data_IF_705626756808
#
_entry.id   IF_705626756808
#
_cell.length_a   1.000
_cell.length_b   1.000
_cell.length_c   1.000
_cell.angle_alpha   90.00
_cell.angle_beta   90.00
_cell.angle_gamma   90.00
#
_symmetry.space_group_name_H-M   'P 1'
#
loop_
_entity.id
_entity.type
_entity.pdbx_description
1 polymer ?
#
# COMPACT_ATOMS: atom_id res chain seq x y z
N UNK A 1 -0.81 -10.38 -13.99
CA UNK A 1 -1.81 -10.67 -12.53
C UNK A 1 -2.85 -10.09 -12.51
N UNK A 2 -3.74 -11.36 -12.04
CA UNK A 2 -5.10 -10.60 -11.40
C UNK A 2 -5.80 -9.84 -10.80
N UNK A 3 -5.88 -8.89 -10.48
CA UNK A 3 -6.73 -7.51 -9.58
C UNK A 3 -6.72 -8.23 -8.28
N UNK A 4 -7.81 -9.56 -8.17
CA UNK A 4 -8.07 -10.29 -7.07
C UNK A 4 -6.66 -11.15 -6.38
N UNK A 5 -5.70 -10.99 -6.76
CA UNK A 5 -4.58 -11.65 -5.78
C UNK A 5 -4.02 -10.49 -5.24
N UNK A 6 -4.19 -9.22 -5.42
CA UNK A 6 -3.58 -7.70 -4.95
C UNK A 6 -3.84 -8.08 -3.76
N UNK A 7 -3.04 -8.26 -2.87
CA UNK A 7 -3.04 -7.92 -1.19
C UNK A 7 -2.50 -6.56 -0.77
N UNK A 8 -0.81 -6.70 -1.40
CA UNK A 8 -0.02 -5.21 -0.70
C UNK A 8 0.40 -4.75 -1.95
N UNK A 9 0.70 -3.12 -2.12
CA UNK A 9 1.22 -2.76 -2.95
C UNK A 9 2.49 -2.04 -2.17
N UNK A 10 3.74 -2.15 -1.89
CA UNK A 10 4.82 -1.58 -1.11
C UNK A 10 5.77 -0.81 -2.83
N UNK A 11 5.52 0.27 -2.62
CA UNK A 11 6.06 1.52 -3.51
C UNK A 11 7.65 1.86 -2.82
N UNK A 12 8.85 1.55 -3.32
CA UNK A 12 9.60 1.59 -2.82
C UNK A 12 10.60 3.40 -3.44
N UNK A 13 11.05 3.98 -2.95
CA UNK A 13 11.52 4.96 -2.83
C UNK A 13 13.27 5.12 -2.50
N UNK A 14 14.11 5.35 -2.86
CA UNK A 14 15.66 5.53 -2.27
C UNK A 14 15.55 6.76 -1.84
N UNK A 15 14.92 7.94 -1.82
CA UNK A 15 14.93 9.24 -1.07
C UNK A 15 13.17 9.57 -1.18
N UNK A 16 12.34 9.96 -0.14
CA UNK A 16 11.49 10.26 -0.58
C UNK A 16 11.40 12.03 0.02
N UNK A 17 10.87 12.13 -1.69
CA UNK A 17 10.59 13.97 -1.98
C UNK A 17 8.94 14.07 -1.92
N UNK A 18 8.70 15.10 -2.01
CA UNK A 18 7.41 16.03 -2.57
C UNK A 18 7.28 15.17 -3.52
N UNK A 19 7.55 15.38 -5.09
CA UNK A 19 7.38 14.48 -6.65
C UNK A 19 7.07 13.52 -6.03
N UNK A 20 7.60 12.25 -5.03
CA UNK A 20 7.70 10.84 -4.88
C UNK A 20 5.98 11.01 -4.08
N UNK A 21 6.07 11.88 -3.16
CA UNK A 21 5.01 11.98 -2.66
C UNK A 21 3.57 11.61 -3.51
N UNK A 22 3.40 12.43 -4.60
CA UNK A 22 2.50 13.21 -5.21
C UNK A 22 2.23 12.08 -6.03
N UNK A 23 3.69 11.36 -6.96
CA UNK A 23 3.51 10.14 -7.47
C UNK A 23 3.00 8.99 -6.87
N UNK A 24 3.34 9.10 -5.64
CA UNK A 24 2.81 7.82 -4.83
C UNK A 24 1.06 8.00 -4.77
N UNK A 25 0.35 9.11 -4.27
CA UNK A 25 -0.87 9.62 -4.10
C UNK A 25 -1.71 9.50 -5.52
N UNK A 26 -0.92 9.26 -6.60
CA UNK A 26 -1.69 9.11 -7.72
C UNK A 26 -1.63 7.59 -8.18
N UNK A 27 -0.99 6.82 -8.00
CA UNK A 27 -0.66 5.52 -8.21
C UNK A 27 -1.54 4.80 -7.26
N UNK A 28 -1.60 5.01 -5.70
CA UNK A 28 -2.75 4.89 -4.87
C UNK A 28 -3.92 4.92 -5.37
N UNK A 29 -4.43 6.16 -5.91
CA UNK A 29 -5.76 6.30 -6.38
C UNK A 29 -5.93 5.43 -7.25
N UNK A 30 -4.86 4.76 -8.46
CA UNK A 30 -5.17 4.13 -9.55
C UNK A 30 -5.63 2.55 -8.84
N UNK A 31 -4.66 2.08 -7.72
CA UNK A 31 -4.99 0.67 -7.05
C UNK A 31 -6.09 0.96 -6.29
N UNK A 32 -6.70 1.92 -5.94
CA UNK A 32 -7.95 1.90 -5.16
C UNK A 32 -9.54 2.52 -6.69
N UNK A 33 -8.70 2.51 -7.52
CA UNK A 33 -9.91 2.32 -8.53
C UNK A 33 -9.91 0.85 -9.19
N UNK A 34 -9.27 -0.22 -8.99
CA UNK A 34 -8.89 -1.16 -9.36
C UNK A 34 -10.30 -2.28 -8.75
N UNK A 35 -11.34 -2.79 -9.41
CA UNK A 35 -12.44 -3.93 -9.14
C UNK A 35 -12.78 -5.02 -8.85
N UNK A 36 -11.67 -5.35 -8.24
CA UNK A 36 -11.50 -6.84 -8.17
C UNK A 36 -12.82 -7.81 -7.41
N UNK A 37 -13.44 -8.64 -8.23
CA UNK A 37 -14.76 -9.28 -7.87
C UNK A 37 -15.86 -8.11 -8.10
N UNK A 38 -15.53 -7.66 -9.08
CA UNK A 38 -16.51 -6.35 -8.94
C UNK A 38 -16.53 -5.32 -8.15
N UNK A 39 -15.44 -5.06 -7.15
CA UNK A 39 -15.82 -4.22 -5.95
C UNK A 39 -14.60 -3.49 -6.02
N UNK A 40 -14.55 -1.83 -5.64
CA UNK A 40 -13.49 -1.46 -5.47
C UNK A 40 -12.57 -1.39 -4.25
N UNK A 41 -10.78 -1.94 -4.17
CA UNK A 41 -10.46 -1.53 -2.96
C UNK A 41 -10.98 -0.28 -2.51
N UNK A 42 -10.46 -0.84 -0.78
CA UNK A 42 -10.80 0.35 0.33
C UNK A 42 -9.24 0.06 0.61
N UNK A 43 -8.93 1.21 1.66
CA UNK A 43 -8.15 1.03 2.26
C UNK A 43 -8.00 0.45 3.62
N UNK A 44 -7.12 0.20 4.08
CA UNK A 44 -7.08 -0.74 5.37
C UNK A 44 -7.31 -0.31 6.27
N UNK A 45 -8.24 -1.09 7.01
CA UNK A 45 -8.89 -0.39 8.46
C UNK A 45 -7.77 -1.23 9.63
N UNK A 46 -8.11 -0.31 10.50
CA UNK A 46 -8.02 -0.31 12.27
C UNK A 46 -8.23 -1.79 12.48
N UNK A 47 -6.82 -1.72 13.48
CA UNK A 47 -7.00 -3.31 14.36
C UNK A 47 -8.37 -3.37 14.76
N UNK A 48 -8.60 -4.66 15.06
CA UNK A 48 -9.72 -5.58 16.12
C UNK A 48 -11.67 -5.14 15.36
N UNK A 49 -11.48 -5.02 14.14
CA UNK A 49 -12.71 -4.78 13.66
C UNK A 49 -12.75 -5.75 12.38
N UNK A 50 -13.76 -6.93 12.29
CA UNK A 50 -13.63 -7.92 10.92
C UNK A 50 -14.51 -7.26 9.99
N UNK A 51 -13.48 -7.16 8.81
CA UNK A 51 -14.63 -6.31 7.85
C UNK A 51 -16.08 -6.92 7.52
N UNK A 52 -17.05 -6.32 8.13
CA UNK A 52 -18.27 -7.17 7.79
C UNK A 52 -19.16 -6.42 6.81
N UNK A 53 -18.47 -5.39 5.96
CA UNK A 53 -18.74 -4.73 5.04
C UNK A 53 -18.49 -5.46 3.41
N UNK A 54 -17.98 -6.52 3.03
CA UNK A 54 -17.99 -7.34 2.52
C UNK A 54 -16.96 -6.47 0.94
N UNK A 55 -16.15 -5.68 1.47
CA UNK A 55 -15.61 -4.69 0.82
C UNK A 55 -13.94 -5.71 0.93
N UNK A 56 -12.93 -5.66 -0.09
CA UNK A 56 -12.19 -6.08 -0.74
C UNK A 56 -10.87 -5.01 0.44
N UNK A 57 -10.03 -5.46 0.87
CA UNK A 57 -8.77 -4.33 1.27
C UNK A 57 -7.36 -4.62 0.41
N UNK A 58 -6.45 -3.79 0.07
CA UNK A 58 -5.16 -3.83 -0.58
C UNK A 58 -4.36 -2.82 0.20
N UNK A 59 -3.37 -3.04 0.86
CA UNK A 59 -2.78 -2.26 1.81
C UNK A 59 -1.69 -1.63 0.95
N UNK A 60 -1.56 -0.19 0.79
CA UNK A 60 -0.73 0.46 0.20
C UNK A 60 0.20 1.32 1.23
N UNK A 61 1.12 1.11 1.30
CA UNK A 61 2.62 1.36 1.80
C UNK A 61 3.93 1.84 0.80
N UNK A 62 4.22 3.23 1.47
CA UNK A 62 5.35 3.87 0.90
C UNK A 62 6.53 3.85 1.48
N UNK A 63 7.66 3.15 1.19
CA UNK A 63 8.70 2.51 1.89
C UNK A 63 9.76 3.34 1.45
N UNK A 64 10.68 4.13 2.03
CA UNK A 64 11.82 4.58 1.62
C UNK A 64 12.81 4.62 2.20
N UNK A 65 14.09 4.15 1.59
CA UNK A 65 15.55 4.27 2.83
C UNK A 65 15.95 5.52 3.20
N UNK A 66 15.86 6.87 2.55
CA UNK A 66 16.07 8.19 3.52
C UNK A 66 14.92 9.46 2.72
N UNK A 67 15.12 10.65 3.20
CA UNK A 67 14.25 11.23 3.44
C UNK A 67 15.21 12.63 2.77
N UNK A 68 14.77 13.59 2.04
CA UNK A 68 15.63 14.78 1.81
C UNK A 68 15.42 16.07 3.16
N UNK A 69 13.87 15.67 3.96
CA UNK A 69 13.60 15.81 5.70
C UNK A 69 15.05 16.03 6.72
N UNK A 70 15.45 16.76 6.98
CA UNK A 70 16.08 16.62 8.64
C UNK A 70 15.73 16.32 9.39
N UNK A 71 16.56 15.57 10.49
CA UNK A 71 16.08 14.94 12.10
C UNK A 71 15.18 15.30 12.92
N UNK A 72 15.50 16.33 12.74
CA UNK A 72 14.64 17.69 14.12
C UNK A 72 13.29 17.65 13.26
N UNK A 73 12.22 17.47 14.59
CA UNK A 73 10.70 17.48 13.91
C UNK A 73 10.51 17.02 12.93
N UNK A 74 11.26 15.68 12.35
CA UNK A 74 11.29 15.11 10.52
C UNK A 74 8.98 14.80 11.05
N UNK A 75 8.78 13.83 11.73
CA UNK A 75 7.77 13.46 12.29
C UNK A 75 7.05 14.71 11.71
N UNK A 76 6.70 15.74 12.20
CA UNK A 76 5.95 16.94 12.03
C UNK A 76 5.90 17.45 10.53
N UNK A 77 7.29 17.23 10.04
CA UNK A 77 7.82 18.02 8.58
C UNK A 77 7.15 16.91 7.59
N UNK A 78 7.47 15.72 7.82
CA UNK A 78 7.07 14.38 6.63
C UNK A 78 5.48 14.60 6.98
N UNK A 79 4.46 14.66 7.72
CA UNK A 79 2.84 14.90 8.11
C UNK A 79 2.86 15.81 7.17
N UNK A 80 3.40 17.03 7.30
CA UNK A 80 3.26 18.14 5.98
C UNK A 80 3.29 18.12 5.11
N UNK A 81 4.13 17.64 5.03
CA UNK A 81 4.66 17.21 3.36
C UNK A 81 3.72 16.09 2.47
N UNK A 82 3.28 15.22 3.32
CA UNK A 82 2.39 14.20 2.96
C UNK A 82 0.43 14.90 2.50
N UNK A 83 0.46 16.31 3.67
CA UNK A 83 -1.21 16.80 3.74
C UNK A 83 -0.83 17.45 2.45
N UNK A 84 0.29 18.25 2.15
CA UNK A 84 0.47 19.31 1.12
C UNK A 84 0.45 17.88 -0.09
N UNK A 85 0.92 17.14 -0.08
CA UNK A 85 1.06 15.80 -1.72
C UNK A 85 -0.28 15.55 -1.76
N UNK A 86 -1.30 15.39 -1.12
CA UNK A 86 -2.29 14.58 -0.76
C UNK A 86 -3.48 16.25 -1.77
N UNK A 87 -3.38 17.42 -1.43
CA UNK A 87 -4.19 18.59 -1.28
C UNK A 87 -3.91 18.47 -3.09
N UNK A 88 -2.51 18.43 -3.49
CA UNK A 88 -1.89 18.84 -4.86
C UNK A 88 -2.61 17.92 -5.75
N UNK A 89 -2.74 16.43 -5.63
CA UNK A 89 -3.15 15.61 -6.15
C UNK A 89 -4.93 15.66 -6.37
N UNK A 90 -5.30 16.44 -5.17
CA UNK A 90 -6.99 16.49 -5.07
C UNK A 90 -7.46 15.47 -4.36
N UNK A 91 -6.55 14.55 -4.11
CA UNK A 91 -6.66 12.64 -3.62
C UNK A 91 -7.09 13.12 -1.45
N UNK A 92 -6.99 12.16 -0.69
CA UNK A 92 -7.30 11.83 0.79
C UNK A 92 -6.07 11.22 0.94
N UNK A 93 -5.73 11.50 2.51
CA UNK A 93 -4.42 11.30 3.24
C UNK A 93 -4.85 9.20 3.44
N UNK A 94 -6.38 8.86 3.51
CA UNK A 94 -5.96 7.60 3.64
C UNK A 94 -5.70 6.74 2.28
N UNK A 95 -5.49 7.70 1.28
CA UNK A 95 -5.03 6.60 0.10
C UNK A 95 -3.75 5.88 0.35
N UNK A 96 -3.09 6.11 1.10
CA UNK A 96 -2.04 5.82 1.71
C UNK A 96 -1.96 4.91 2.92
N UNK A 97 -1.70 3.63 3.09
CA UNK A 97 -2.10 3.59 4.50
C UNK A 97 -0.51 3.53 5.52
N UNK A 98 0.77 3.49 5.17
CA UNK A 98 1.35 3.45 5.85
C UNK A 98 2.50 4.44 4.75
N UNK A 99 3.20 4.96 5.45
CA UNK A 99 4.77 5.79 5.48
C UNK A 99 5.74 5.32 5.63
N UNK A 100 6.54 4.72 5.32
CA UNK A 100 7.87 4.03 6.13
C UNK A 100 9.05 4.70 5.84
N UNK A 101 10.04 5.32 6.28
CA UNK A 101 11.29 5.85 5.86
C UNK A 101 12.22 5.26 7.12
N UNK A 102 13.11 4.31 6.68
CA UNK A 102 13.98 3.65 7.28
C UNK A 102 14.96 4.72 8.32
N UNK A 103 15.24 4.26 9.38
CA UNK A 103 15.96 5.19 10.44
C UNK A 103 15.29 6.36 10.89
N UNK A 104 14.35 6.45 10.26
CA UNK A 104 13.35 8.04 10.53
C UNK A 104 12.04 7.47 11.41
N UNK A 105 11.32 6.29 10.85
CA UNK A 105 10.39 6.18 11.57
C UNK A 105 8.83 6.09 10.50
N UNK A 106 7.69 5.99 11.28
CA UNK A 106 6.43 5.44 10.43
C UNK A 106 5.40 6.61 10.96
N UNK A 107 4.73 6.81 9.95
CA UNK A 107 3.75 7.49 9.49
C UNK A 107 2.27 6.76 9.25
N UNK A 108 1.42 7.18 9.49
CA UNK A 108 -0.21 5.94 9.15
C UNK A 108 -1.03 7.53 8.76
N UNK A 109 -1.12 8.00 7.97
CA UNK A 109 -1.73 9.15 7.18
C UNK A 109 -3.04 9.26 7.81
N UNK A 110 -4.31 8.13 7.51
CA UNK A 110 -5.35 8.00 8.15
C UNK A 110 -5.66 8.41 9.39
N UNK A 111 -4.78 8.25 10.12
CA UNK A 111 -4.58 8.38 11.54
C UNK A 111 -4.63 9.89 12.39
N UNK A 112 -3.84 9.77 11.45
CA UNK A 112 -3.05 11.11 11.52
C UNK A 112 -1.48 11.61 12.27
N UNK A 113 -1.47 9.90 12.73
CA UNK A 113 -0.37 9.30 13.55
C UNK A 113 1.11 8.79 13.21
N UNK A 114 2.25 8.86 14.00
CA UNK A 114 3.71 8.12 13.47
C UNK A 114 4.27 8.01 14.78
N UNK A 115 5.23 7.43 14.29
CA UNK A 115 6.52 6.97 15.47
C UNK A 115 7.89 7.59 14.55
N UNK A 116 8.37 8.01 15.67
CA UNK A 116 9.73 8.30 15.21
C UNK A 116 10.28 6.81 16.04
N UNK A 117 11.99 6.64 15.30
CA UNK A 117 12.92 5.64 15.57
C UNK A 117 13.14 6.08 16.42
N UNK A 118 13.61 5.34 17.68
CA UNK A 118 14.51 5.35 18.80
C UNK A 118 15.97 5.46 18.23
N UNK A 119 16.88 5.60 18.54
CA UNK A 119 18.23 5.56 17.82
C UNK A 119 18.85 4.50 17.78
N UNK A 120 19.15 3.74 18.29
CA UNK A 120 19.46 2.22 18.79
C UNK A 120 18.44 1.37 18.42
N UNK A 121 17.30 1.20 17.87
CA UNK A 121 16.43 -0.30 17.90
C UNK A 121 15.45 -0.25 17.25
N UNK A 122 15.58 -0.57 15.67
CA UNK A 122 14.78 -0.91 14.26
C UNK A 122 13.54 -0.96 15.09
N UNK A 123 12.69 -0.70 15.98
CA UNK A 123 11.28 -1.44 16.90
C UNK A 123 10.72 -0.42 15.96
N UNK A 124 10.40 0.37 15.11
CA UNK A 124 9.51 0.98 13.87
C UNK A 124 9.28 0.25 12.77
N UNK A 125 10.83 -0.88 12.65
CA UNK A 125 10.90 -1.57 11.52
C UNK A 125 9.97 -2.82 11.93
N UNK A 126 10.21 -3.66 12.93
CA UNK A 126 9.52 -4.61 13.67
C UNK A 126 8.36 -4.59 13.61
N UNK A 127 8.07 -3.06 13.68
CA UNK A 127 6.01 -2.88 14.19
C UNK A 127 5.46 -2.92 12.84
N UNK A 128 6.63 -2.05 11.90
CA UNK A 128 5.80 -2.38 10.24
C UNK A 128 5.72 -3.26 10.24
N UNK A 129 6.60 -4.42 9.98
CA UNK A 129 6.72 -5.75 9.08
C UNK A 129 5.24 -6.44 9.97
N UNK A 130 5.42 -6.78 11.79
CA UNK A 130 4.45 -6.98 12.11
C UNK A 130 3.02 -6.59 11.42
N UNK A 131 3.05 -5.07 11.25
CA UNK A 131 1.63 -4.26 10.68
C UNK A 131 1.23 -5.45 9.56
N UNK A 132 2.08 -5.30 8.19
CA UNK A 132 2.02 -5.87 7.02
C UNK A 132 1.56 -7.73 7.42
N UNK A 133 2.46 -8.16 7.96
CA UNK A 133 2.12 -9.78 8.17
C UNK A 133 0.23 -9.75 8.42
N UNK A 134 0.08 -9.03 9.94
CA UNK A 134 -1.39 -9.22 10.28
C UNK A 134 -2.37 -8.98 9.35
N UNK A 135 -2.02 -8.23 8.56
CA UNK A 135 -2.85 -7.32 7.68
C UNK A 135 -3.15 -8.07 6.19
N UNK A 136 -1.97 -9.05 6.34
CA UNK A 136 -2.00 -9.97 5.52
C UNK A 136 -2.92 -11.53 5.81
N UNK A 137 -2.69 -11.94 7.36
CA UNK A 137 -3.09 -12.85 7.68
C UNK A 137 -4.58 -13.12 7.53
N UNK A 138 -5.06 -11.43 7.89
CA UNK A 138 -6.54 -11.13 8.11
C UNK A 138 -6.98 -11.43 6.58
N UNK A 139 -6.22 -10.53 5.47
CA UNK A 139 -7.03 -10.26 4.02
C UNK A 139 -6.90 -11.71 3.54
N UNK A 140 -5.92 -12.56 3.49
CA UNK A 140 -5.87 -13.80 2.55
C UNK A 140 -7.23 -14.36 2.41
N UNK A 141 -7.81 -15.05 3.73
CA UNK A 141 -8.63 -16.17 3.92
C UNK A 141 -10.06 -15.31 3.89
N UNK A 142 -9.82 -13.84 3.39
CA UNK A 142 -11.54 -13.41 2.95
C UNK A 142 -11.28 -13.39 1.44
N UNK A 143 -10.35 -13.34 0.75
CA UNK A 143 -10.43 -13.58 -0.65
C UNK A 143 -11.04 -14.89 -1.28
N UNK A 144 -12.27 -14.93 -1.94
CA UNK A 144 -12.86 -15.89 -3.10
C UNK A 144 -11.67 -16.87 -3.23
N UNK A 145 -11.84 -18.08 -3.40
CA UNK A 145 -10.80 -18.86 -4.48
C UNK A 145 -11.33 -18.16 -5.61
N UNK A 146 -9.74 -17.84 -6.46
CA UNK A 146 -10.30 -17.40 -7.78
C UNK A 146 -10.03 -18.55 -8.90
N UNK A 147 -10.90 -18.15 -9.90
CA UNK A 147 -11.10 -19.21 -11.28
C UNK A 147 -10.10 -18.98 -12.05
N UNK A 148 -9.48 -19.81 -11.98
CA UNK A 148 -7.90 -19.64 -12.85
C UNK A 148 -8.48 -19.98 -14.13
N UNK A 149 -9.18 -20.79 -14.74
CA UNK A 149 -9.90 -21.66 -15.59
C UNK A 149 -10.43 -20.20 -16.68
N UNK A 150 -11.16 -19.34 -15.65
CA UNK A 150 -11.75 -17.76 -16.52
C UNK A 150 -10.49 -17.28 -16.51
N UNK A 151 -9.20 -16.95 -16.43
CA UNK A 151 -7.98 -16.30 -16.56
C UNK A 151 -7.57 -16.65 -17.86
N UNK A 152 -7.36 -18.46 -17.91
CA UNK A 152 -6.26 -19.02 -19.10
C UNK A 152 -7.10 -18.99 -20.19
N UNK A 153 -9.04 -19.23 -20.50
CA UNK A 153 -9.76 -18.93 -21.31
C UNK A 153 -9.23 -17.69 -22.18
N UNK A 154 -8.68 -16.66 -21.30
CA UNK A 154 -8.66 -15.35 -22.16
C UNK A 154 -7.20 -15.18 -22.82
N UNK A 155 -6.67 -16.17 -22.25
CA UNK A 155 -5.08 -16.05 -22.66
C UNK A 155 -4.94 -17.22 -23.80
N UNK A 156 -5.56 -18.26 -23.53
CA UNK A 156 -5.58 -19.46 -24.99
C UNK A 156 -5.53 -18.98 -26.23
N UNK A 157 -6.71 -17.66 -26.41
CA UNK A 157 -6.58 -17.07 -27.67
C UNK A 157 -5.50 -16.83 -28.25
N UNK A 158 -4.72 -17.56 -29.57
CA UNK A 158 -3.66 -16.74 -30.38
C UNK A 158 -2.73 -18.22 -30.05
N UNK A 159 -2.92 -19.10 -29.51
CA UNK A 159 -1.73 -20.21 -29.29
C UNK A 159 -1.95 -21.19 -30.62
N UNK A 160 -0.72 -21.11 -31.14
CA UNK A 160 -0.99 -22.04 -32.29
C UNK A 160 -0.25 -23.46 -31.96
N UNK A 161 -0.60 -24.66 -32.39
CA UNK A 161 0.12 -26.43 -32.17
C UNK A 161 1.04 -25.77 -33.69
N UNK A 162 2.49 -26.23 -33.01
CA UNK A 162 3.41 -26.16 -33.60
C UNK A 162 3.68 -27.70 -33.61
N UNK A 163 3.38 -28.29 -35.19
CA UNK A 163 3.68 -29.24 -35.53
C UNK A 163 4.80 -29.57 -35.16
N UNK A 164 5.66 -30.81 -35.17
CA UNK A 164 6.70 -31.25 -34.70
C UNK A 164 7.17 -31.08 -36.18
N UNK A 165 8.38 -30.51 -36.29
CA UNK A 165 9.13 -30.40 -38.00
C UNK A 165 10.16 -31.73 -37.90
#
# INVERSE_FOLDING_TARGET
MPAESLLAVIEVKTTLTQKDLNGCFIAARKVRAIRPFKQSFVPAREEGKPAEDGNFRCLYVVFSYDTNLGADDWLKKEFKRLAGAANEVKGKLNLIDVVYVLRRGMIRPAKCAGKVNDDDQMNTFLEFYLHLVNFLRREMPRRPTMDWQAYSSKTSKGWEQLSDA
#
